data_IF_714724029663
#
_entry.id   IF_714724029663
#
_cell.length_a   1.000
_cell.length_b   1.000
_cell.length_c   1.000
_cell.angle_alpha   90.00
_cell.angle_beta   90.00
_cell.angle_gamma   90.00
#
_symmetry.space_group_name_H-M   'P 1'
#
loop_
_entity.id
_entity.type
_entity.pdbx_description
1 polymer ?
#
# COMPACT_ATOMS: atom_id res chain seq x y z
N UNK A 1 0.34 -34.49 -40.33
CA UNK A 1 -0.16 -35.35 -39.69
C UNK A 1 1.41 -35.65 -39.16
N UNK A 2 1.41 -35.02 -37.59
CA UNK A 2 2.99 -35.49 -36.85
C UNK A 2 2.35 -35.45 -35.46
N UNK A 3 2.57 -36.90 -35.64
CA UNK A 3 1.84 -38.00 -34.08
C UNK A 3 2.84 -37.62 -33.12
N UNK A 4 2.27 -37.44 -31.95
CA UNK A 4 2.92 -36.80 -30.50
C UNK A 4 2.20 -37.77 -29.92
N UNK A 5 2.00 -39.07 -29.93
CA UNK A 5 2.44 -40.03 -28.78
C UNK A 5 3.70 -40.29 -27.73
N UNK A 6 3.65 -39.72 -26.36
CA UNK A 6 4.33 -40.90 -25.75
C UNK A 6 5.66 -40.31 -24.82
N UNK A 7 5.11 -39.51 -23.69
CA UNK A 7 6.03 -39.37 -22.45
C UNK A 7 5.08 -40.03 -20.87
N UNK A 8 5.05 -40.72 -21.21
CA UNK A 8 4.63 -40.79 -19.45
C UNK A 8 5.47 -40.22 -18.55
N UNK A 9 4.34 -40.04 -17.03
CA UNK A 9 4.96 -39.86 -15.75
C UNK A 9 4.50 -40.50 -15.16
N UNK A 10 4.99 -41.11 -14.11
CA UNK A 10 3.95 -42.30 -13.24
C UNK A 10 3.82 -41.44 -12.20
N UNK A 11 2.98 -42.67 -11.94
CA UNK A 11 1.39 -41.63 -10.26
C UNK A 11 2.27 -40.44 -9.86
N UNK A 12 1.28 -39.63 -9.43
CA UNK A 12 1.26 -39.11 -8.42
C UNK A 12 -0.26 -38.55 -8.77
N UNK A 13 -1.04 -38.63 -9.34
CA UNK A 13 -2.26 -37.92 -9.59
C UNK A 13 -3.44 -37.55 -8.47
N UNK A 14 -3.13 -36.52 -7.59
CA UNK A 14 -3.96 -36.00 -7.09
C UNK A 14 -4.78 -35.17 -7.98
N UNK A 15 -5.94 -35.21 -7.85
CA UNK A 15 -6.84 -34.39 -9.25
C UNK A 15 -6.81 -33.19 -8.08
N UNK A 16 -6.12 -32.46 -8.56
CA UNK A 16 -6.31 -30.92 -8.65
C UNK A 16 -7.70 -30.68 -9.70
N UNK A 17 -9.07 -30.82 -9.07
CA UNK A 17 -9.85 -30.52 -10.03
C UNK A 17 -9.59 -29.24 -10.65
N UNK A 18 -10.18 -29.31 -11.73
CA UNK A 18 -9.86 -28.05 -12.73
C UNK A 18 -10.51 -27.15 -12.03
N UNK A 19 -10.06 -26.23 -11.56
CA UNK A 19 -11.52 -25.22 -10.99
C UNK A 19 -11.76 -24.42 -12.23
N UNK A 20 -12.71 -24.40 -12.58
CA UNK A 20 -13.38 -23.55 -13.46
C UNK A 20 -13.60 -22.43 -13.47
N UNK A 21 -13.29 -21.30 -14.44
CA UNK A 21 -13.53 -20.12 -14.44
C UNK A 21 -14.63 -19.71 -13.64
N UNK A 22 -15.52 -19.66 -12.71
CA UNK A 22 -16.53 -19.12 -12.29
C UNK A 22 -16.47 -17.18 -12.68
N UNK A 23 -17.23 -16.74 -13.10
CA UNK A 23 -17.15 -15.20 -12.96
C UNK A 23 -18.07 -14.40 -11.70
N UNK A 24 -17.31 -13.34 -11.51
CA UNK A 24 -17.89 -12.67 -10.40
C UNK A 24 -19.40 -12.24 -10.68
N UNK A 25 -20.23 -12.46 -9.89
CA UNK A 25 -21.19 -11.62 -9.57
C UNK A 25 -21.61 -10.24 -8.54
N UNK A 26 -20.57 -9.54 -8.83
CA UNK A 26 -20.47 -8.14 -7.83
C UNK A 26 -21.84 -7.59 -7.28
N UNK A 27 -22.65 -7.67 -7.93
CA UNK A 27 -24.11 -7.22 -8.09
C UNK A 27 -24.74 -7.68 -6.73
N UNK A 28 -24.59 -9.18 -6.47
CA UNK A 28 -25.26 -9.90 -5.23
C UNK A 28 -23.84 -9.80 -4.11
N UNK A 29 -23.30 -8.27 -4.06
CA UNK A 29 -22.62 -8.52 -2.72
C UNK A 29 -23.22 -7.30 -2.13
N UNK A 30 -23.21 -7.62 -0.38
CA UNK A 30 -23.37 -6.86 0.35
C UNK A 30 -22.81 -5.21 -0.02
N UNK A 31 -21.77 -5.05 -0.32
CA UNK A 31 -21.18 -4.08 -0.29
C UNK A 31 -21.77 -3.24 -1.68
N UNK A 32 -21.90 -3.69 -2.77
CA UNK A 32 -22.09 -3.83 -3.96
C UNK A 32 -23.69 -2.76 -3.37
N UNK A 33 -24.83 -3.68 -3.09
CA UNK A 33 -26.07 -3.24 -2.74
C UNK A 33 -26.30 -2.13 -2.17
N UNK A 34 -25.36 -1.84 -0.70
CA UNK A 34 -25.38 -0.78 -0.22
C UNK A 34 -25.07 0.49 -0.72
N UNK A 35 -23.79 0.32 -1.75
CA UNK A 35 -23.19 1.51 -2.38
C UNK A 35 -24.09 2.08 -3.49
N UNK A 36 -24.52 0.75 -4.36
CA UNK A 36 -24.99 1.05 -5.25
C UNK A 36 -26.89 1.45 -4.97
N UNK A 37 -27.47 1.41 -3.69
CA UNK A 37 -28.46 1.68 -3.31
C UNK A 37 -28.40 3.23 -2.10
N UNK A 38 -27.37 3.39 -2.13
CA UNK A 38 -27.28 4.41 -1.29
C UNK A 38 -26.07 6.07 -1.89
N UNK A 39 -25.54 5.60 -2.53
CA UNK A 39 -24.25 6.50 -3.35
C UNK A 39 -25.03 7.93 -3.71
N UNK A 40 -25.48 8.05 -4.57
CA UNK A 40 -26.32 9.13 -5.37
C UNK A 40 -27.08 10.08 -4.30
N UNK A 41 -28.24 9.57 -3.29
CA UNK A 41 -28.95 10.08 -2.29
C UNK A 41 -27.48 10.87 -1.54
N UNK A 42 -26.45 9.98 -0.89
CA UNK A 42 -25.26 10.64 -0.31
C UNK A 42 -24.78 11.74 -1.07
N UNK A 43 -24.66 11.83 -2.81
CA UNK A 43 -23.98 12.54 -3.38
C UNK A 43 -25.35 14.19 -3.29
N UNK A 44 -26.18 13.39 -3.05
CA UNK A 44 -27.28 15.07 -3.51
C UNK A 44 -27.34 15.36 -2.05
N UNK A 45 -27.57 14.88 -1.15
CA UNK A 45 -27.65 15.09 0.48
C UNK A 45 -26.23 15.93 0.84
N UNK A 46 -24.87 15.62 0.39
CA UNK A 46 -23.84 16.80 0.74
C UNK A 46 -24.01 17.70 -0.70
N UNK A 47 -24.20 17.67 -1.55
CA UNK A 47 -24.59 18.96 -2.51
C UNK A 47 -25.61 20.05 -1.67
N UNK A 48 -26.76 19.65 -1.29
CA UNK A 48 -27.72 19.75 -0.44
C UNK A 48 -27.49 20.95 0.55
N UNK A 49 -26.13 20.63 1.54
CA UNK A 49 -25.51 21.01 2.87
C UNK A 49 -24.34 22.05 1.89
N UNK A 50 -24.63 22.63 1.00
CA UNK A 50 -23.52 23.18 0.00
C UNK A 50 -21.62 22.06 0.08
N UNK A 51 -22.05 21.40 0.19
CA UNK A 51 -20.52 20.13 0.52
C UNK A 51 -21.11 20.09 -0.97
N UNK A 52 -19.38 19.57 -2.05
CA UNK A 52 -19.55 18.93 -3.11
C UNK A 52 -18.10 17.60 -2.85
N UNK A 53 -18.81 16.72 -3.19
CA UNK A 53 -17.34 15.27 -3.44
C UNK A 53 -16.31 15.53 -4.29
N UNK A 54 -15.23 15.66 -3.90
CA UNK A 54 -14.37 15.68 -4.82
C UNK A 54 -14.41 14.58 -6.10
N UNK A 55 -14.37 15.17 -7.27
CA UNK A 55 -13.92 14.46 -7.91
C UNK A 55 -13.82 12.40 -8.33
N UNK A 56 -12.11 12.94 -7.85
CA UNK A 56 -12.18 11.45 -7.80
C UNK A 56 -12.71 10.66 -6.89
N UNK A 57 -13.28 11.14 -5.82
CA UNK A 57 -13.99 9.96 -5.02
C UNK A 57 -14.96 9.48 -5.76
N UNK A 58 -16.18 10.69 -6.46
CA UNK A 58 -17.14 10.10 -7.57
C UNK A 58 -16.77 8.88 -8.47
N UNK A 59 -15.36 9.12 -9.02
CA UNK A 59 -15.43 8.39 -9.77
C UNK A 59 -14.74 6.88 -9.74
N UNK A 60 -14.12 7.13 -8.00
CA UNK A 60 -13.66 5.47 -7.48
C UNK A 60 -15.02 4.78 -7.12
N UNK A 61 -16.06 5.37 -6.90
CA UNK A 61 -17.64 5.18 -6.52
C UNK A 61 -18.08 4.51 -7.81
N UNK A 62 -18.29 5.21 -8.87
CA UNK A 62 -18.68 4.91 -10.14
C UNK A 62 -18.06 3.95 -10.78
N UNK A 63 -17.06 3.74 -10.50
CA UNK A 63 -16.09 2.65 -11.18
C UNK A 63 -15.56 1.36 -10.20
N UNK A 64 -16.50 1.65 -8.76
CA UNK A 64 -16.94 0.43 -8.55
C UNK A 64 -18.13 -0.02 -9.01
N UNK A 65 -18.77 0.45 -9.24
CA UNK A 65 -20.78 0.17 -9.33
C UNK A 65 -20.23 -0.34 -11.03
N UNK A 66 -19.29 0.43 -11.57
CA UNK A 66 -19.12 -0.52 -12.91
C UNK A 66 -18.49 -2.13 -12.93
N UNK A 67 -17.39 -2.06 -12.09
CA UNK A 67 -16.80 -3.37 -11.97
C UNK A 67 -17.18 -4.64 -12.11
N UNK A 68 -16.96 -5.34 -12.88
CA UNK A 68 -17.45 -6.70 -13.05
C UNK A 68 -18.84 -6.88 -13.52
N UNK A 69 -19.15 -6.12 -14.15
CA UNK A 69 -20.75 -6.18 -14.79
C UNK A 69 -20.64 -6.02 -16.07
N UNK A 70 -21.53 -6.70 -16.91
CA UNK A 70 -21.43 -7.07 -18.18
C UNK A 70 -21.51 -5.90 -19.44
N UNK A 71 -22.80 -5.36 -18.54
CA UNK A 71 -23.40 -4.23 -18.95
C UNK A 71 -22.85 -3.10 -19.60
N UNK A 72 -21.49 -3.32 -18.48
CA UNK A 72 -20.72 -1.86 -18.77
C UNK A 72 -19.02 -2.19 -19.09
N UNK A 73 -18.93 -3.24 -20.19
CA UNK A 73 -17.85 -3.74 -20.79
C UNK A 73 -17.72 -5.20 -20.73
N UNK A 74 -17.33 -5.77 -21.55
CA UNK A 74 -17.13 -7.22 -21.50
C UNK A 74 -15.83 -7.74 -22.48
N UNK A 75 -14.77 -8.91 -22.36
CA UNK A 75 -13.91 -9.67 -23.19
C UNK A 75 -14.80 -10.71 -23.40
N UNK A 76 -15.17 -11.42 -24.75
CA UNK A 76 -15.53 -12.68 -25.05
C UNK A 76 -13.93 -13.43 -25.51
N UNK A 77 -13.32 -14.48 -24.42
CA UNK A 77 -12.25 -15.55 -24.57
C UNK A 77 -13.08 -16.68 -25.40
N UNK A 78 -12.79 -16.64 -26.60
CA UNK A 78 -12.97 -17.92 -27.21
C UNK A 78 -11.83 -18.94 -27.43
N UNK A 79 -11.88 -20.06 -27.01
CA UNK A 79 -11.25 -21.33 -27.26
C UNK A 79 -11.17 -22.26 -28.54
N UNK A 80 -10.52 -22.40 -29.66
CA UNK A 80 -10.62 -22.72 -30.58
C UNK A 80 -10.81 -24.47 -30.53
N UNK A 81 -9.93 -24.78 -29.88
CA UNK A 81 -9.81 -26.26 -29.35
C UNK A 81 -10.82 -27.02 -28.52
N UNK A 82 -11.19 -26.19 -27.48
CA UNK A 82 -12.73 -26.88 -27.03
C UNK A 82 -14.20 -26.40 -27.32
N UNK A 83 -14.01 -25.20 -27.99
CA UNK A 83 -15.09 -24.68 -28.49
C UNK A 83 -15.94 -23.91 -27.34
N UNK A 84 -15.34 -23.22 -26.33
CA UNK A 84 -16.19 -22.64 -24.99
C UNK A 84 -15.49 -21.28 -25.29
N UNK A 85 -16.83 -20.83 -25.08
CA UNK A 85 -16.72 -18.89 -24.60
C UNK A 85 -16.55 -18.71 -23.13
N UNK A 86 -16.04 -17.86 -22.57
CA UNK A 86 -15.60 -17.21 -21.64
C UNK A 86 -15.75 -15.36 -21.42
N UNK A 87 -17.15 -15.20 -21.00
CA UNK A 87 -16.93 -13.55 -21.31
C UNK A 87 -16.37 -12.93 -19.72
N UNK A 88 -15.65 -12.32 -19.59
CA UNK A 88 -14.93 -11.44 -18.80
C UNK A 88 -15.07 -9.99 -18.77
N UNK A 89 -16.08 -10.25 -17.95
CA UNK A 89 -16.18 -8.11 -17.35
C UNK A 89 -15.09 -7.33 -17.51
N UNK A 90 -15.03 -6.12 -17.59
CA UNK A 90 -14.27 -5.18 -17.44
C UNK A 90 -13.91 -4.99 -15.35
N UNK A 91 -12.80 -4.38 -15.39
CA UNK A 91 -12.26 -4.11 -13.97
C UNK A 91 -12.12 -2.80 -13.93
N UNK A 92 -12.43 -2.23 -12.99
CA UNK A 92 -12.19 -0.74 -12.56
C UNK A 92 -10.83 -0.34 -12.56
N UNK A 93 -9.75 -1.57 -11.68
CA UNK A 93 -8.25 -1.21 -11.60
C UNK A 93 -8.19 -0.39 -10.48
N UNK A 94 -9.22 0.19 -9.17
CA UNK A 94 -9.43 1.01 -8.45
C UNK A 94 -8.19 0.22 -7.26
N UNK A 95 -7.75 1.11 -6.64
CA UNK A 95 -7.49 0.67 -5.13
C UNK A 95 -7.68 0.74 -3.66
N UNK A 96 -9.31 1.62 -3.75
CA UNK A 96 -10.12 1.98 -2.81
C UNK A 96 -11.22 0.85 -2.44
N UNK A 97 -12.23 1.20 -2.98
CA UNK A 97 -13.75 0.64 -2.58
C UNK A 97 -13.70 -1.06 -3.34
N UNK A 98 -12.94 -1.64 -4.52
CA UNK A 98 -14.03 -2.72 -5.10
C UNK A 98 -12.56 -3.46 -4.57
N UNK A 99 -13.22 -4.64 -3.62
CA UNK A 99 -12.35 -5.55 -3.01
C UNK A 99 -11.12 -6.33 -4.00
N UNK A 100 -11.76 -6.64 -5.09
CA UNK A 100 -11.32 -7.37 -6.00
C UNK A 100 -10.11 -7.04 -6.50
N UNK A 101 -10.23 -5.69 -7.27
CA UNK A 101 -9.45 -5.16 -7.97
C UNK A 101 -8.04 -4.60 -6.90
N UNK A 102 -8.37 -4.44 -5.57
CA UNK A 102 -7.66 -4.12 -4.41
C UNK A 102 -6.54 -5.18 -4.45
N UNK A 103 -7.61 -6.30 -4.03
CA UNK A 103 -6.52 -7.89 -3.79
C UNK A 103 -5.71 -8.35 -4.93
N UNK A 104 -6.14 -7.94 -6.08
CA UNK A 104 -5.60 -8.79 -7.18
C UNK A 104 -4.42 -7.70 -7.37
N UNK A 105 -4.42 -6.28 -7.52
CA UNK A 105 -3.26 -5.36 -7.14
C UNK A 105 -2.03 -5.75 -6.36
N UNK A 106 -2.69 -5.72 -4.83
CA UNK A 106 -1.52 -6.35 -3.85
C UNK A 106 -1.09 -7.38 -3.82
N UNK A 107 -2.01 -8.67 -4.80
CA UNK A 107 -1.40 -10.00 -5.05
C UNK A 107 -0.30 -9.74 -6.40
N UNK A 108 -0.98 -9.11 -7.52
CA UNK A 108 0.06 -8.32 -7.83
C UNK A 108 1.80 -7.77 -8.12
N UNK A 109 1.19 -6.93 -7.18
CA UNK A 109 2.49 -5.78 -6.46
C UNK A 109 3.37 -7.33 -5.03
N UNK A 110 2.87 -7.60 -4.76
CA UNK A 110 3.74 -8.56 -3.53
C UNK A 110 4.60 -9.29 -4.47
N UNK A 111 3.92 -10.28 -5.70
CA UNK A 111 4.64 -11.36 -6.58
C UNK A 111 5.79 -10.18 -7.32
N UNK A 112 5.34 -9.06 -8.12
CA UNK A 112 6.45 -8.35 -8.56
C UNK A 112 7.89 -7.78 -7.25
N UNK A 113 7.01 -7.94 -6.15
CA UNK A 113 8.25 -6.91 -5.13
C UNK A 113 9.34 -8.97 -4.84
N UNK A 114 8.43 -9.63 -4.20
CA UNK A 114 9.25 -11.23 -4.22
C UNK A 114 9.81 -11.44 -5.82
N UNK A 115 9.20 -11.64 -7.06
CA UNK A 115 10.30 -11.68 -7.90
C UNK A 115 11.29 -11.03 -8.99
N UNK A 116 11.06 -9.41 -9.04
CA UNK A 116 12.07 -8.29 -9.47
C UNK A 116 12.76 -7.83 -8.79
N UNK A 117 12.38 -7.42 -7.41
CA UNK A 117 12.90 -6.19 -6.81
C UNK A 117 13.59 -6.48 -5.22
N UNK A 118 12.97 -7.12 -5.02
CA UNK A 118 13.46 -7.79 -3.83
C UNK A 118 14.62 -8.79 -3.73
N UNK A 119 16.31 -8.31 -3.42
CA UNK A 119 17.06 -9.37 -3.26
C UNK A 119 16.61 -10.80 -2.73
N UNK A 120 17.62 -12.11 -2.63
CA UNK A 120 17.55 -13.00 -2.18
C UNK A 120 18.09 -13.31 -0.85
N UNK A 121 17.83 -12.32 -0.08
CA UNK A 121 18.58 -11.88 1.43
C UNK A 121 16.88 -11.64 2.40
N UNK A 122 17.61 -11.70 3.67
CA UNK A 122 16.25 -11.82 4.92
C UNK A 122 15.97 -10.23 4.57
N UNK A 123 14.65 -10.02 5.34
CA UNK A 123 13.74 -8.75 4.92
C UNK A 123 13.22 -8.73 6.38
N UNK A 124 13.52 -7.15 6.77
CA UNK A 124 12.54 -6.61 7.86
C UNK A 124 11.28 -5.76 7.74
N UNK A 125 10.81 -6.14 8.74
CA UNK A 125 9.01 -4.93 8.79
C UNK A 125 9.66 -3.89 10.05
N UNK A 126 9.71 -2.81 9.01
CA UNK A 126 9.87 -1.54 9.97
C UNK A 126 8.06 -0.47 9.75
N UNK A 127 7.47 -0.43 10.92
CA UNK A 127 6.20 -0.22 10.96
C UNK A 127 6.33 1.08 11.35
N UNK A 128 5.70 2.35 11.07
CA UNK A 128 5.91 3.84 11.96
C UNK A 128 4.25 4.22 11.98
N UNK A 129 3.92 4.23 12.99
CA UNK A 129 2.39 4.69 13.36
C UNK A 129 2.44 6.06 13.54
N UNK A 130 1.65 6.87 13.44
CA UNK A 130 1.46 8.34 13.72
C UNK A 130 0.88 8.67 15.00
N UNK A 131 0.98 9.52 15.68
CA UNK A 131 -0.23 10.10 17.21
C UNK A 131 -1.69 10.62 15.65
N UNK A 132 -2.72 10.26 16.87
CA UNK A 132 -3.98 10.34 15.67
C UNK A 132 -3.98 12.08 15.07
N UNK A 133 -3.30 12.79 15.74
CA UNK A 133 -3.57 14.49 15.31
C UNK A 133 -2.15 14.56 13.98
N UNK A 134 -1.28 13.75 14.10
CA UNK A 134 -0.88 13.94 13.06
C UNK A 134 -0.82 13.03 11.60
N UNK A 135 -1.70 11.89 11.89
CA UNK A 135 -2.48 11.05 10.70
C UNK A 135 -3.25 12.11 10.02
N UNK A 136 -4.08 13.37 10.41
CA UNK A 136 -4.76 14.24 9.56
C UNK A 136 -3.92 14.90 9.07
N UNK A 137 -3.26 15.82 9.79
CA UNK A 137 -2.26 16.57 8.92
C UNK A 137 -1.17 15.60 7.55
N UNK A 138 -0.49 14.76 8.22
CA UNK A 138 -0.09 13.66 7.31
C UNK A 138 -1.05 12.95 5.64
N UNK A 139 -2.25 12.84 6.39
CA UNK A 139 -2.89 12.58 5.04
C UNK A 139 -3.28 13.41 4.48
N UNK A 140 -3.26 14.90 4.55
CA UNK A 140 -3.83 15.86 3.90
C UNK A 140 -3.01 16.34 3.05
N UNK A 141 -1.09 16.59 3.66
CA UNK A 141 -0.33 17.04 2.50
C UNK A 141 0.22 15.63 2.39
N UNK A 142 0.75 15.56 1.11
CA UNK A 142 1.54 14.25 0.11
C UNK A 142 3.09 15.47 0.61
N UNK A 143 3.25 16.24 0.74
CA UNK A 143 4.90 16.88 0.89
C UNK A 143 5.15 16.17 2.19
N UNK A 144 4.37 16.76 3.23
CA UNK A 144 4.82 16.64 4.19
C UNK A 144 4.83 15.01 5.11
N UNK A 145 3.51 14.39 4.09
CA UNK A 145 3.95 12.80 4.22
C UNK A 145 5.24 11.81 3.56
N UNK A 146 6.00 12.79 2.30
CA UNK A 146 7.17 12.84 1.91
C UNK A 146 8.01 12.78 2.76
N UNK A 147 7.96 13.90 3.44
CA UNK A 147 9.21 14.41 4.88
C UNK A 147 8.91 13.05 5.77
N UNK A 148 7.72 13.17 5.81
CA UNK A 148 8.06 12.11 7.38
C UNK A 148 8.54 10.98 7.29
N UNK A 149 8.15 10.11 6.03
CA UNK A 149 8.75 9.14 5.08
C UNK A 149 10.56 9.07 5.43
N UNK A 150 10.70 10.12 4.75
CA UNK A 150 12.01 10.22 4.33
C UNK A 150 13.27 10.61 5.55
N UNK A 151 12.38 10.88 6.97
CA UNK A 151 13.27 11.23 8.17
C UNK A 151 12.66 9.64 8.56
N UNK A 152 12.30 8.86 9.01
CA UNK A 152 11.74 8.03 9.49
C UNK A 152 12.72 6.97 8.64
N UNK A 153 12.78 7.07 7.21
CA UNK A 153 13.74 5.94 6.11
C UNK A 153 15.16 5.88 6.76
N UNK A 154 15.56 7.37 7.02
CA UNK A 154 16.81 7.91 6.88
C UNK A 154 17.46 7.66 8.25
N UNK A 155 16.30 7.39 9.11
CA UNK A 155 16.39 6.84 10.62
C UNK A 155 17.19 5.52 10.40
N UNK A 156 16.13 4.53 9.90
CA UNK A 156 16.41 3.05 9.92
C UNK A 156 17.85 3.03 8.92
N UNK A 157 18.01 3.54 8.03
CA UNK A 157 18.91 3.32 7.62
C UNK A 157 20.22 3.80 8.44
N UNK A 158 20.10 4.83 8.99
CA UNK A 158 21.92 5.34 9.83
C UNK A 158 21.36 4.27 11.02
N UNK A 159 20.99 3.73 11.62
CA UNK A 159 21.01 2.41 12.61
C UNK A 159 21.63 1.55 11.41
N UNK A 160 21.23 0.85 10.71
CA UNK A 160 21.95 -0.35 9.89
C UNK A 160 23.45 0.18 9.72
N UNK A 161 23.71 1.41 9.03
CA UNK A 161 24.91 1.79 8.79
C UNK A 161 26.01 1.86 10.14
N UNK A 162 25.44 2.33 10.92
CA UNK A 162 26.52 2.48 12.37
C UNK A 162 26.21 1.37 13.25
N UNK A 163 25.35 0.25 12.95
CA UNK A 163 26.08 -1.46 13.47
C UNK A 163 26.78 -1.53 12.37
N UNK A 164 26.95 -1.95 11.40
CA UNK A 164 27.68 -2.32 10.23
C UNK A 164 28.90 -1.83 10.28
N UNK A 165 29.17 -0.73 10.38
CA UNK A 165 30.64 -0.12 11.03
C UNK A 165 31.19 -0.49 11.97
N UNK A 166 30.37 -0.61 13.47
CA UNK A 166 30.68 -0.66 14.70
C UNK A 166 31.22 -2.25 14.27
N UNK A 167 30.46 -3.10 14.14
CA UNK A 167 30.80 -4.77 13.95
C UNK A 167 31.60 -5.19 12.93
N UNK A 168 31.55 -4.73 12.01
CA UNK A 168 32.77 -5.07 11.02
C UNK A 168 33.71 -4.00 10.43
N UNK A 169 34.13 -3.36 11.38
CA UNK A 169 35.10 -2.47 11.40
C UNK A 169 35.61 -1.52 10.08
N UNK A 170 34.32 -0.98 9.38
CA UNK A 170 34.10 -0.19 8.34
C UNK A 170 34.73 1.17 8.71
N UNK A 171 35.61 1.27 7.85
CA UNK A 171 36.27 2.88 7.70
C UNK A 171 34.89 4.36 7.89
N UNK A 172 34.19 3.88 6.97
CA UNK A 172 32.58 5.12 6.78
C UNK A 172 31.63 4.16 6.70
N UNK A 173 30.71 4.45 7.52
CA UNK A 173 28.65 4.39 7.50
C UNK A 173 29.27 4.29 5.59
N UNK A 174 29.66 5.28 4.71
CA UNK A 174 28.90 5.23 3.61
C UNK A 174 29.36 4.07 2.69
N UNK A 175 29.99 3.08 3.00
CA UNK A 175 30.37 1.46 2.59
C UNK A 175 28.98 0.68 3.25
N UNK A 176 28.39 1.13 4.14
CA UNK A 176 27.31 0.30 4.11
C UNK A 176 26.06 0.39 3.62
N UNK A 177 25.72 -0.25 2.09
CA UNK A 177 24.56 0.09 1.61
C UNK A 177 23.42 -0.56 1.95
N UNK A 178 22.09 0.06 2.37
CA UNK A 178 21.01 -0.37 2.48
C UNK A 178 19.96 -0.16 1.63
N UNK A 179 18.48 -1.12 1.52
CA UNK A 179 18.00 -1.34 0.86
C UNK A 179 16.19 -0.86 1.53
N UNK A 180 15.07 -0.44 0.94
CA UNK A 180 13.88 -0.47 1.21
C UNK A 180 12.94 -0.15 0.38
N UNK A 181 12.11 -0.36 0.53
CA UNK A 181 10.57 -0.61 -0.20
C UNK A 181 9.21 -0.18 1.23
N UNK A 182 8.63 0.88 0.66
CA UNK A 182 7.62 1.01 2.01
C UNK A 182 6.51 1.39 0.96
N UNK A 183 5.38 0.50 1.42
CA UNK A 183 3.89 0.79 1.43
C UNK A 183 3.03 1.93 2.10
N UNK A 184 2.89 3.01 1.69
CA UNK A 184 2.00 3.86 2.46
C UNK A 184 0.60 3.33 2.82
N UNK A 185 -0.35 3.16 3.71
CA UNK A 185 -1.47 2.40 3.92
C UNK A 185 -2.45 3.74 4.80
N UNK A 186 -3.01 3.96 4.47
CA UNK A 186 -3.91 5.17 4.83
C UNK A 186 -5.51 4.93 5.30
N UNK A 187 -5.46 3.86 5.64
CA UNK A 187 -6.91 3.16 6.17
C UNK A 187 -6.37 2.27 7.53
N UNK A 188 -7.81 2.21 8.45
CA UNK A 188 -8.10 1.43 9.36
C UNK A 188 -8.49 0.06 8.32
N UNK A 189 -9.19 -1.19 9.59
CA UNK A 189 -9.86 -1.90 9.33
C UNK A 189 -11.32 -1.67 9.18
N UNK A 190 -11.35 -0.39 9.56
CA UNK A 190 -12.65 0.30 9.75
C UNK A 190 -12.72 1.59 8.84
N UNK A 191 -11.64 1.30 7.54
CA UNK A 191 -11.83 2.51 6.15
C UNK A 191 -11.55 4.01 7.07
N UNK A 192 -11.61 3.94 8.49
CA UNK A 192 -11.53 5.25 8.81
C UNK A 192 -9.57 5.88 8.51
N UNK A 193 -9.37 7.19 8.44
CA UNK A 193 -8.06 7.72 8.66
C UNK A 193 -7.03 7.23 9.20
N UNK A 194 -6.13 6.17 8.95
CA UNK A 194 -4.81 5.64 9.06
C UNK A 194 -3.91 5.83 8.50
N UNK A 195 -3.44 6.94 8.93
CA UNK A 195 -1.71 7.04 7.87
C UNK A 195 -0.76 6.33 8.56
N UNK A 196 0.08 5.22 7.94
CA UNK A 196 0.78 4.58 8.85
C UNK A 196 2.29 3.83 7.53
N UNK A 197 3.06 4.06 7.96
CA UNK A 197 4.35 3.12 6.74
C UNK A 197 4.66 1.73 7.41
N UNK A 198 4.66 1.38 6.45
CA UNK A 198 5.16 -0.13 6.41
C UNK A 198 6.10 -0.51 5.14
N UNK A 199 7.29 -0.35 5.84
CA UNK A 199 8.78 -0.37 5.08
C UNK A 199 9.41 -1.85 5.43
N UNK A 200 9.79 -2.20 4.31
CA UNK A 200 10.28 -3.75 3.96
C UNK A 200 11.73 -3.45 3.63
N UNK A 201 12.70 -3.35 4.82
CA UNK A 201 14.26 -3.46 4.70
C UNK A 201 14.81 -4.55 4.50
N UNK A 202 15.63 -4.43 3.84
CA UNK A 202 16.67 -5.64 3.49
C UNK A 202 17.05 -5.66 5.12
N UNK A 203 17.33 -6.92 5.75
CA UNK A 203 17.70 -6.47 6.55
C UNK A 203 19.32 -6.91 7.34
N UNK A 204 20.13 -6.28 6.91
CA UNK A 204 21.82 -6.09 6.36
C UNK A 204 21.72 -4.79 5.81
N UNK A 205 23.02 -5.05 5.29
CA UNK A 205 23.50 -4.35 4.11
C UNK A 205 24.32 -4.97 3.43
N UNK A 206 24.32 -4.00 2.21
CA UNK A 206 25.56 -4.61 1.34
C UNK A 206 26.50 -4.06 1.05
N UNK A 207 27.73 -4.13 1.17
CA UNK A 207 29.14 -3.94 0.91
C UNK A 207 29.56 -4.15 -0.59
N UNK A 208 30.24 -2.70 -1.12
CA UNK A 208 31.03 -3.20 -2.60
C UNK A 208 32.13 -4.05 -2.01
N UNK A 209 32.18 -4.98 -3.30
CA UNK A 209 33.83 -5.42 -3.52
C UNK A 209 34.64 -4.57 -4.38
N UNK A 210 36.21 -4.77 -4.45
CA UNK A 210 37.03 -4.62 -5.41
C UNK A 210 36.60 -5.03 -6.96
N UNK A 211 35.66 -6.41 -6.99
CA UNK A 211 35.37 -6.28 -8.34
C UNK A 211 34.19 -5.88 -8.72
N UNK A 212 33.50 -4.96 -7.98
CA UNK A 212 32.35 -4.21 -8.42
C UNK A 212 30.94 -4.97 -8.30
N UNK A 213 31.08 -6.60 -6.83
CA UNK A 213 30.16 -6.82 -6.71
C UNK A 213 29.54 -6.50 -5.55
N UNK A 214 28.30 -6.51 -4.91
CA UNK A 214 28.10 -6.26 -4.04
C UNK A 214 27.62 -7.73 -2.99
N UNK A 215 28.01 -7.70 -1.90
CA UNK A 215 28.05 -8.77 -0.77
C UNK A 215 27.07 -8.13 0.25
N UNK A 216 26.19 -9.01 0.50
CA UNK A 216 25.32 -9.27 1.53
C UNK A 216 26.10 -9.47 2.66
N UNK A 217 25.85 -8.52 3.82
CA UNK A 217 26.45 -8.88 5.25
C UNK A 217 24.84 -8.54 6.51
N UNK A 218 24.77 -9.92 7.29
CA UNK A 218 23.72 -9.52 8.11
C UNK A 218 24.14 -8.44 9.29
N UNK A 219 23.62 -7.85 9.78
CA UNK A 219 23.54 -7.13 11.43
C UNK A 219 22.46 -7.87 12.15
N UNK A 220 23.26 -7.67 13.43
CA UNK A 220 21.80 -8.05 14.26
C UNK A 220 20.82 -7.63 14.84
N UNK A 221 19.50 -8.14 14.96
CA UNK A 221 18.51 -7.43 15.07
C UNK A 221 18.55 -5.98 16.06
N UNK A 222 17.58 -4.72 15.97
CA UNK A 222 17.34 -3.89 16.29
C UNK A 222 17.04 -4.19 18.01
N UNK A 223 17.83 -4.07 19.37
CA UNK A 223 17.18 -4.19 20.16
C UNK A 223 16.24 -3.56 20.88
N UNK A 224 15.46 -3.45 22.00
CA UNK A 224 14.50 -2.56 22.17
C UNK A 224 14.60 -1.50 22.29
N UNK A 225 15.92 -0.93 23.15
CA UNK A 225 16.65 0.58 23.60
C UNK A 225 16.87 1.44 21.94
N UNK A 226 17.13 0.34 20.89
CA UNK A 226 17.25 0.67 19.75
C UNK A 226 15.85 1.20 18.77
N UNK A 227 15.21 0.01 18.70
CA UNK A 227 13.88 1.02 18.70
C UNK A 227 13.63 1.84 19.34
N UNK A 228 13.33 2.12 20.48
CA UNK A 228 13.63 3.48 21.37
C UNK A 228 14.29 4.74 20.67
N UNK A 229 15.37 4.65 20.23
CA UNK A 229 16.58 5.58 19.80
C UNK A 229 15.71 6.25 18.57
N UNK A 230 15.38 5.06 17.58
CA UNK A 230 14.79 4.88 16.28
C UNK A 230 13.64 5.71 16.40
N UNK A 231 12.45 5.72 17.49
CA UNK A 231 11.43 6.73 17.90
C UNK A 231 11.47 7.70 18.15
N UNK A 232 12.56 8.59 19.45
CA UNK A 232 13.07 9.18 19.79
C UNK A 232 14.06 10.11 18.49
N UNK A 233 14.24 9.77 17.42
CA UNK A 233 15.05 10.12 16.38
C UNK A 233 14.14 10.74 15.76
N UNK A 234 13.39 10.12 15.12
CA UNK A 234 12.19 10.38 13.84
C UNK A 234 10.94 11.30 14.76
N UNK A 235 10.54 11.16 16.09
CA UNK A 235 10.33 12.27 16.81
C UNK A 235 10.57 13.37 17.14
N UNK A 236 11.61 13.93 17.50
CA UNK A 236 12.42 14.93 17.32
C UNK A 236 12.70 15.83 16.42
N UNK A 237 12.78 15.09 14.94
CA UNK A 237 12.89 15.16 13.64
C UNK A 237 11.80 15.52 13.00
N UNK A 238 10.66 15.16 13.50
CA UNK A 238 9.04 15.78 12.76
C UNK A 238 9.11 16.90 13.41
N UNK A 239 8.90 17.00 14.81
CA UNK A 239 8.81 18.55 15.32
C UNK A 239 9.22 19.21 15.06
N UNK A 240 10.41 19.12 14.11
CA UNK A 240 11.20 20.35 13.50
C UNK A 240 10.51 20.57 12.16
N UNK A 241 9.73 20.14 11.51
CA UNK A 241 9.18 20.12 10.51
C UNK A 241 8.56 21.36 10.81
N UNK A 242 8.69 22.52 9.85
CA UNK A 242 7.53 23.78 9.71
C UNK A 242 5.78 23.48 9.73
N UNK A 243 5.06 23.94 10.98
CA UNK A 243 3.98 24.34 10.82
C UNK A 243 3.12 22.33 11.09
N UNK A 244 4.24 22.27 11.78
CA UNK A 244 3.64 20.84 12.96
C UNK A 244 3.82 21.41 14.43
N UNK A 245 2.57 22.25 14.51
CA UNK A 245 2.57 22.36 16.59
C UNK A 245 2.07 20.80 16.95
N UNK A 246 2.54 19.84 17.54
CA UNK A 246 2.14 18.90 18.11
C UNK A 246 1.68 19.04 19.58
N UNK A 247 1.76 19.84 20.52
CA UNK A 247 0.98 20.63 21.50
C UNK A 247 -0.09 21.31 21.32
N UNK A 248 -0.36 22.00 20.28
CA UNK A 248 -1.94 22.73 20.14
C UNK A 248 -2.25 21.62 18.52
N UNK A 249 -3.75 21.42 18.86
CA UNK A 249 -4.14 20.48 17.55
C UNK A 249 -4.28 20.77 16.49
N UNK A 250 -3.53 22.23 16.38
CA UNK A 250 -3.72 23.27 14.79
C UNK A 250 -2.69 23.11 14.11
N UNK A 251 -3.35 22.34 13.09
CA UNK A 251 -2.44 22.32 12.13
C UNK A 251 -2.26 23.28 10.69
N UNK A 252 -1.52 24.32 10.58
CA UNK A 252 -1.47 25.29 9.88
C UNK A 252 -0.82 24.60 8.24
N UNK A 253 -0.12 23.79 8.28
CA UNK A 253 0.57 23.12 7.35
C UNK A 253 -0.16 22.27 6.74
N UNK A 254 -1.80 21.90 6.92
CA UNK A 254 -2.63 21.51 5.77
C UNK A 254 -4.30 22.46 5.93
N UNK A 255 -3.93 23.93 6.28
CA UNK A 255 -5.12 25.04 6.46
C UNK A 255 -5.81 25.14 5.03
N UNK A 256 -4.68 25.51 4.26
CA UNK A 256 -5.27 26.00 2.75
C UNK A 256 -6.06 24.81 2.20
N UNK A 257 -5.31 23.42 2.31
CA UNK A 257 -5.81 22.69 1.72
C UNK A 257 -7.04 22.21 2.24
N UNK A 258 -7.53 21.67 3.27
CA UNK A 258 -8.39 21.73 4.29
C UNK A 258 -9.60 23.11 4.03
N UNK A 259 -9.30 24.01 3.90
CA UNK A 259 -10.25 24.71 2.58
C UNK A 259 -10.47 24.85 1.84
N UNK A 260 -9.58 24.24 1.07
CA UNK A 260 -9.71 23.70 -0.51
C UNK A 260 -11.50 22.89 -0.76
N UNK A 261 -10.88 21.56 -0.14
CA UNK A 261 -11.95 20.38 0.19
C UNK A 261 -12.53 20.25 1.59
N UNK A 262 -13.20 20.98 2.43
CA UNK A 262 -14.06 21.21 3.33
C UNK A 262 -14.78 19.78 3.64
N UNK A 263 -15.29 18.94 2.61
CA UNK A 263 -15.97 18.08 2.57
C UNK A 263 -15.12 16.78 3.08
N UNK A 264 -14.06 16.73 2.68
CA UNK A 264 -12.59 15.56 2.47
C UNK A 264 -12.03 15.86 3.94
N UNK A 265 -12.04 17.05 4.36
CA UNK A 265 -11.28 17.52 5.49
C UNK A 265 -12.19 17.34 6.91
N UNK A 266 -13.68 17.31 6.33
CA UNK A 266 -14.38 16.96 7.73
C UNK A 266 -15.18 15.31 7.85
N UNK A 267 -15.00 14.80 6.55
CA UNK A 267 -14.87 12.81 6.58
C UNK A 267 -13.66 12.64 7.04
N UNK A 268 -12.40 12.82 7.21
CA UNK A 268 -10.88 12.60 7.66
C UNK A 268 -10.85 12.95 8.91
N UNK A 269 -11.64 14.04 9.26
CA UNK A 269 -11.44 14.76 10.69
C UNK A 269 -12.71 13.66 11.56
N UNK A 270 -13.67 13.47 10.88
CA UNK A 270 -14.39 13.03 11.94
C UNK A 270 -14.09 11.29 11.98
N UNK A 271 -13.25 10.70 10.87
CA UNK A 271 -12.38 9.29 11.03
C UNK A 271 -11.22 9.23 11.58
N UNK A 272 -10.63 10.22 11.83
CA UNK A 272 -9.77 10.38 13.30
C UNK A 272 -10.44 11.08 14.63
N UNK A 273 -11.38 11.64 14.97
CA UNK A 273 -12.00 11.86 16.39
C UNK A 273 -13.06 10.52 16.27
N UNK A 274 -13.54 9.84 16.00
CA UNK A 274 -14.22 8.73 16.27
C UNK A 274 -13.76 7.45 16.73
N UNK A 275 -12.70 7.51 17.51
CA UNK A 275 -11.80 6.34 18.30
C UNK A 275 -10.92 7.43 19.55
#
# INVERSE_FOLDING_TARGET
>A
MHDCTGVHPTDSTSPAAAVGYTRRAPEETLLYQLVAQNFDGFVADNAARGGILPWFVRREFDGFLRCGILDHGLCRLYCADCQRDRLIAFSCKGRSLCPSCGVRRMADGAAHLVDRVLPKAPVRQWVLSLPYALRFAVGFDATLCGQVLALFIRAVQRRYRRRAKAQLGLASVRQAHTGAVTAIQRFSSSLGLNLHFHSLFVDGIYLERADGTAQFRTVPPPSRRELQAVTDEVCAAVQRLRGLDLDSVQFDACRDRTAAEPLLAACAGAAVRSR
#
